data_IF_218899223839
#
_entry.id   IF_218899223839
#
_cell.length_a   1.000
_cell.length_b   1.000
_cell.length_c   1.000
_cell.angle_alpha   90.00
_cell.angle_beta   90.00
_cell.angle_gamma   90.00
#
_symmetry.space_group_name_H-M   'P 1'
#
loop_
_entity.id
_entity.type
_entity.pdbx_description
1 polymer ?
#
# COMPACT_ATOMS: atom_id res chain seq x y z
N UNK A 1 -2.83 0.96 -39.48
CA UNK A 1 -2.94 1.19 -37.51
C UNK A 1 -1.88 -0.72 -37.87
N UNK A 2 -0.79 -0.20 -37.46
CA UNK A 2 0.14 -1.19 -37.53
C UNK A 2 0.63 -2.46 -36.53
N UNK A 3 0.68 -3.74 -36.88
CA UNK A 3 0.71 -4.71 -35.59
C UNK A 3 1.51 -4.52 -34.87
N UNK A 4 2.03 -3.41 -34.66
CA UNK A 4 2.99 -3.07 -33.54
C UNK A 4 2.18 -2.76 -32.35
N UNK A 5 1.17 -1.66 -33.02
CA UNK A 5 0.12 -1.31 -31.75
C UNK A 5 -0.68 -2.21 -31.21
N UNK A 6 -1.08 -3.17 -31.96
CA UNK A 6 -1.78 -4.28 -31.28
C UNK A 6 -1.22 -5.50 -30.80
N UNK A 7 0.10 -5.48 -30.56
CA UNK A 7 0.97 -6.42 -29.58
C UNK A 7 1.04 -5.31 -28.56
N UNK A 8 1.43 -3.90 -28.37
CA UNK A 8 1.37 -3.66 -27.08
C UNK A 8 0.14 -3.84 -26.34
N UNK A 9 -1.34 -3.71 -26.88
CA UNK A 9 -2.38 -3.77 -26.27
C UNK A 9 -2.41 -4.95 -26.19
N UNK A 10 -2.20 -6.32 -26.22
CA UNK A 10 -1.91 -7.60 -26.21
C UNK A 10 -1.53 -8.03 -24.82
N UNK A 11 -0.02 -7.14 -24.73
CA UNK A 11 0.75 -7.61 -23.35
C UNK A 11 0.37 -6.51 -21.89
N UNK A 12 -0.09 -5.89 -22.42
CA UNK A 12 -1.03 -5.23 -20.66
C UNK A 12 -1.73 -5.94 -20.67
N UNK A 13 -2.55 -6.75 -21.40
CA UNK A 13 -3.55 -8.01 -20.93
C UNK A 13 -3.17 -9.25 -20.19
N UNK A 14 -1.83 -9.20 -20.02
CA UNK A 14 -1.38 -10.61 -19.13
C UNK A 14 -1.39 -10.28 -18.05
N UNK A 15 -1.22 -9.05 -16.94
CA UNK A 15 -1.27 -8.85 -15.46
C UNK A 15 -2.57 -8.72 -15.37
N UNK A 16 -3.43 -8.24 -15.46
CA UNK A 16 -4.52 -7.76 -14.99
C UNK A 16 -5.74 -8.27 -15.19
N UNK A 17 -6.55 -8.26 -14.46
CA UNK A 17 -7.77 -8.41 -14.00
C UNK A 17 -8.54 -7.98 -15.12
N UNK A 18 -9.11 -9.35 -15.73
CA UNK A 18 -10.38 -9.09 -16.80
C UNK A 18 -11.47 -7.62 -16.47
N UNK A 19 -11.75 -7.00 -17.03
CA UNK A 19 -12.69 -6.18 -16.72
C UNK A 19 -14.50 -6.70 -16.15
N UNK A 20 -14.26 -7.60 -16.70
CA UNK A 20 -15.25 -8.77 -16.10
C UNK A 20 -14.99 -9.24 -14.56
N UNK A 21 -13.48 -9.81 -14.44
CA UNK A 21 -13.76 -10.03 -12.97
C UNK A 21 -13.50 -9.10 -12.15
N UNK A 22 -13.09 -7.85 -12.33
CA UNK A 22 -13.25 -6.66 -11.68
C UNK A 22 -14.50 -5.93 -11.40
N UNK A 23 -15.55 -6.13 -12.22
CA UNK A 23 -16.84 -6.01 -12.24
C UNK A 23 -17.67 -7.49 -11.49
N UNK A 24 -17.42 -8.49 -11.15
CA UNK A 24 -17.20 -9.71 -10.26
C UNK A 24 -16.65 -9.39 -8.66
N UNK A 25 -15.64 -9.02 -8.61
CA UNK A 25 -14.92 -8.87 -7.57
C UNK A 25 -15.86 -7.52 -7.00
N UNK A 26 -15.99 -6.19 -7.73
CA UNK A 26 -16.78 -5.47 -7.38
C UNK A 26 -17.64 -5.77 -6.20
N UNK A 27 -18.86 -6.29 -7.35
CA UNK A 27 -20.25 -7.42 -6.95
C UNK A 27 -19.78 -7.56 -5.57
N UNK A 28 -18.87 -8.82 -5.13
CA UNK A 28 -18.37 -9.23 -4.22
C UNK A 28 -18.51 -8.85 -3.18
N UNK A 29 -17.31 -7.48 -3.42
CA UNK A 29 -17.26 -6.54 -2.15
C UNK A 29 -18.66 -5.92 -1.85
N UNK A 30 -19.18 -6.02 -2.52
CA UNK A 30 -20.71 -4.81 -2.10
C UNK A 30 -20.93 -6.05 -1.20
N UNK A 31 -21.29 -7.41 -2.00
CA UNK A 31 -21.85 -8.72 -0.94
C UNK A 31 -21.81 -8.52 0.30
N UNK A 32 -20.08 -8.67 0.64
CA UNK A 32 -19.15 -8.42 2.00
C UNK A 32 -19.57 -7.41 2.80
N UNK A 33 -19.62 -6.32 2.62
CA UNK A 33 -20.06 -5.55 3.08
C UNK A 33 -21.93 -5.03 3.48
N UNK A 34 -22.40 -5.46 2.83
CA UNK A 34 -24.07 -5.63 3.40
C UNK A 34 -24.07 -6.74 4.19
N UNK A 35 -23.28 -7.76 4.25
CA UNK A 35 -23.37 -8.71 5.61
C UNK A 35 -23.04 -8.23 6.50
N UNK A 36 -21.95 -7.26 6.42
CA UNK A 36 -21.63 -6.40 8.07
C UNK A 36 -22.23 -5.96 8.20
N UNK A 37 -22.70 -5.25 7.52
CA UNK A 37 -23.79 -4.34 8.23
C UNK A 37 -24.97 -5.33 8.53
N UNK A 38 -25.75 -6.35 8.26
CA UNK A 38 -26.93 -6.48 8.73
C UNK A 38 -26.27 -7.80 10.33
N UNK A 39 -24.90 -7.71 10.40
CA UNK A 39 -24.09 -8.58 11.57
C UNK A 39 -24.36 -7.14 12.59
N UNK A 40 -23.97 -6.20 12.04
CA UNK A 40 -23.84 -4.73 13.10
C UNK A 40 -25.22 -4.85 13.92
N UNK A 41 -26.24 -4.37 12.74
CA UNK A 41 -27.34 -4.26 12.87
C UNK A 41 -27.92 -5.35 14.17
N UNK A 42 -27.95 -6.41 13.81
CA UNK A 42 -28.31 -7.58 14.28
C UNK A 42 -27.83 -8.00 16.19
N UNK A 43 -26.48 -7.29 15.59
CA UNK A 43 -25.59 -7.32 17.14
C UNK A 43 -25.86 -6.07 17.76
N UNK A 44 -26.71 -4.96 17.47
CA UNK A 44 -27.39 -4.50 18.09
C UNK A 44 -28.53 -4.55 18.63
N UNK A 45 -29.69 -5.02 17.98
CA UNK A 45 -30.26 -5.80 18.54
C UNK A 45 -30.43 -7.01 19.30
N UNK A 46 -28.67 -7.27 20.11
CA UNK A 46 -28.70 -8.16 21.07
C UNK A 46 -28.88 -9.66 20.68
N UNK A 47 -29.08 -9.97 19.42
CA UNK A 47 -28.81 -11.73 19.18
C UNK A 47 -27.41 -12.54 19.31
N UNK A 48 -27.55 -13.93 19.86
CA UNK A 48 -26.95 -14.45 19.68
C UNK A 48 -25.67 -14.80 18.39
N UNK A 49 -24.67 -14.60 18.33
CA UNK A 49 -23.95 -15.01 16.87
C UNK A 49 -24.33 -16.28 16.37
N UNK A 50 -24.73 -17.87 16.71
CA UNK A 50 -25.59 -18.33 16.08
C UNK A 50 -26.84 -18.24 15.16
N UNK A 51 -27.59 -17.28 16.07
CA UNK A 51 -28.80 -16.90 15.24
C UNK A 51 -28.55 -15.94 14.43
N UNK A 52 -27.65 -15.18 14.66
CA UNK A 52 -27.37 -14.24 12.97
C UNK A 52 -26.71 -15.24 12.08
N UNK A 53 -26.12 -16.31 12.13
CA UNK A 53 -25.60 -16.80 10.89
C UNK A 53 -26.76 -17.21 10.42
N UNK A 54 -27.78 -18.47 11.27
CA UNK A 54 -29.05 -19.14 11.05
C UNK A 54 -29.90 -18.04 9.58
N UNK A 55 -29.78 -16.37 10.36
CA UNK A 55 -30.80 -15.84 9.94
C UNK A 55 -29.77 -15.61 8.02
N UNK A 56 -28.56 -15.36 8.08
CA UNK A 56 -28.01 -15.05 7.18
C UNK A 56 -27.68 -16.19 6.46
N UNK A 57 -27.65 -16.82 6.74
CA UNK A 57 -27.42 -18.62 5.74
C UNK A 57 -29.11 -18.82 5.19
N UNK A 58 -29.96 -18.60 5.81
CA UNK A 58 -31.12 -18.63 5.19
C UNK A 58 -31.33 -17.59 4.18
N UNK A 59 -30.69 -16.03 4.27
CA UNK A 59 -30.83 -15.56 3.20
C UNK A 59 -29.98 -15.30 1.98
N UNK A 60 -28.77 -15.53 2.42
CA UNK A 60 -27.52 -15.36 1.75
C UNK A 60 -27.29 -16.58 0.84
N UNK A 61 -27.42 -17.83 1.28
CA UNK A 61 -27.18 -19.33 1.01
C UNK A 61 -25.66 -19.90 0.85
N UNK A 62 -25.91 -20.20 -0.04
CA UNK A 62 -23.81 -20.76 -0.09
C UNK A 62 -22.79 -19.17 -0.44
N UNK A 63 -23.60 -18.09 -0.67
CA UNK A 63 -22.46 -17.00 0.03
C UNK A 63 -22.72 -15.98 0.97
N UNK A 64 -23.06 -17.18 2.08
CA UNK A 64 -22.74 -16.44 3.29
C UNK A 64 -21.44 -16.47 3.73
N UNK A 65 -20.95 -15.57 4.26
CA UNK A 65 -20.32 -15.64 5.29
C UNK A 65 -20.24 -17.25 6.44
N UNK A 66 -18.66 -17.41 6.50
CA UNK A 66 -18.62 -18.35 7.73
C UNK A 66 -19.10 -18.32 9.05
N UNK A 67 -19.75 -19.11 9.76
CA UNK A 67 -19.86 -18.89 11.25
C UNK A 67 -18.69 -18.25 12.05
N UNK A 68 -17.27 -18.88 11.94
CA UNK A 68 -16.14 -18.06 12.20
C UNK A 68 -15.76 -16.51 12.17
N UNK A 69 -16.19 -16.29 11.09
CA UNK A 69 -15.79 -14.72 10.33
C UNK A 69 -17.14 -14.06 11.30
N UNK A 70 -18.39 -14.29 11.24
CA UNK A 70 -19.18 -13.95 12.01
C UNK A 70 -19.47 -13.50 13.35
N UNK A 71 -18.86 -14.45 14.07
CA UNK A 71 -18.43 -14.57 15.31
C UNK A 71 -17.25 -13.71 15.48
N UNK A 72 -16.26 -13.64 14.81
CA UNK A 72 -15.46 -12.31 14.53
C UNK A 72 -16.06 -11.17 14.93
N UNK A 73 -16.91 -10.69 13.79
CA UNK A 73 -17.50 -9.59 13.67
C UNK A 73 -18.51 -9.13 15.02
N UNK A 74 -19.68 -9.82 15.16
CA UNK A 74 -19.99 -9.98 16.52
C UNK A 74 -19.48 -9.48 17.65
N UNK A 75 -17.97 -9.87 18.02
CA UNK A 75 -17.32 -9.48 19.04
C UNK A 75 -16.79 -8.00 18.56
N UNK A 76 -16.18 -7.91 17.41
CA UNK A 76 -15.94 -6.28 17.31
C UNK A 76 -17.05 -5.77 17.62
N UNK A 77 -18.05 -5.50 16.70
CA UNK A 77 -19.36 -4.61 16.77
C UNK A 77 -20.17 -4.71 18.67
N UNK A 78 -19.87 -5.39 19.26
CA UNK A 78 -19.77 -5.51 20.76
C UNK A 78 -18.70 -5.00 21.24
N UNK A 79 -17.49 -4.87 21.10
CA UNK A 79 -16.33 -3.95 21.61
C UNK A 79 -16.18 -2.58 21.33
N UNK A 80 -16.66 -2.36 20.12
CA UNK A 80 -16.60 -1.44 18.95
C UNK A 80 -18.17 -0.33 19.73
N UNK A 81 -17.54 1.41 19.93
CA UNK A 81 -19.27 2.17 20.08
C UNK A 81 -19.96 2.03 18.18
N UNK A 82 -20.74 1.93 18.54
CA UNK A 82 -21.74 1.97 16.89
C UNK A 82 -21.65 3.25 16.17
N UNK A 83 -20.67 4.74 16.91
CA UNK A 83 -20.14 5.71 16.26
C UNK A 83 -18.95 5.60 15.56
N UNK A 84 -17.77 4.45 15.70
CA UNK A 84 -16.87 4.09 15.36
C UNK A 84 -16.63 2.73 14.37
N UNK A 85 -17.72 2.21 14.44
CA UNK A 85 -17.75 0.94 13.93
C UNK A 85 -17.38 1.35 12.36
N UNK A 86 -16.26 0.60 11.39
CA UNK A 86 -16.20 1.28 9.91
C UNK A 86 -16.71 -0.43 9.69
N UNK A 87 -17.41 -0.31 8.53
CA UNK A 87 -17.74 -1.40 8.02
C UNK A 87 -17.09 -2.33 6.96
N UNK A 88 -15.89 -1.09 6.24
CA UNK A 88 -15.24 -1.24 5.43
C UNK A 88 -13.70 -1.79 5.93
N UNK A 89 -13.29 -2.53 5.05
CA UNK A 89 -12.05 -2.99 5.63
C UNK A 89 -10.67 -1.55 5.24
N UNK A 90 -10.22 -1.51 6.83
CA UNK A 90 -9.03 -0.87 6.93
C UNK A 90 -8.11 -0.91 6.04
N UNK A 91 -7.54 -0.28 6.04
CA UNK A 91 -5.98 -0.70 4.98
C UNK A 91 -5.14 -1.11 6.12
N UNK A 92 -4.75 -2.79 5.28
CA UNK A 92 -3.57 -2.96 6.07
C UNK A 92 -2.73 -2.36 6.30
N UNK A 93 -2.50 -2.84 7.10
CA UNK A 93 -1.02 -2.49 8.15
C UNK A 93 0.24 -3.11 7.28
N UNK A 94 0.87 -2.65 6.35
CA UNK A 94 2.22 -3.21 5.86
C UNK A 94 2.81 -3.36 6.94
N UNK A 95 3.57 -4.94 6.92
CA UNK A 95 4.92 -5.20 7.53
C UNK A 95 5.58 -3.47 7.35
N UNK A 96 6.24 -2.89 8.87
CA UNK A 96 6.85 -1.51 8.65
C UNK A 96 8.08 -1.90 8.03
N UNK A 97 8.68 -1.11 6.82
CA UNK A 97 9.61 -1.63 5.95
C UNK A 97 10.62 -1.13 7.14
N UNK A 98 11.21 -2.15 7.98
CA UNK A 98 12.30 -2.01 9.07
C UNK A 98 13.66 -1.45 9.10
N UNK A 99 13.86 -1.19 7.32
CA UNK A 99 15.24 -0.76 7.02
C UNK A 99 15.14 0.57 6.39
N UNK A 100 14.21 1.64 6.97
CA UNK A 100 13.98 2.96 6.69
C UNK A 100 13.97 4.26 8.40
N UNK A 101 14.49 3.42 8.96
CA UNK A 101 14.18 4.54 10.40
C UNK A 101 14.81 5.92 9.86
N UNK A 102 14.27 7.18 10.79
CA UNK A 102 15.01 8.31 10.90
C UNK A 102 16.17 8.56 11.03
N UNK A 103 16.50 7.98 11.74
CA UNK A 103 18.12 8.09 11.93
C UNK A 103 19.31 7.55 10.80
N UNK A 104 18.41 6.30 9.91
CA UNK A 104 19.29 6.20 8.80
C UNK A 104 19.27 7.21 7.55
N UNK A 105 17.65 7.88 7.28
CA UNK A 105 17.21 8.86 6.84
C UNK A 105 18.29 10.05 7.22
N UNK A 106 18.28 10.47 8.38
CA UNK A 106 19.47 11.76 8.65
C UNK A 106 20.86 11.23 8.05
N UNK A 107 21.25 10.21 8.62
CA UNK A 107 22.80 9.75 7.96
C UNK A 107 23.03 9.67 6.71
N UNK A 108 21.91 9.30 5.82
CA UNK A 108 21.96 9.23 4.36
C UNK A 108 22.50 10.94 4.37
N UNK A 109 20.87 11.63 4.34
CA UNK A 109 21.05 13.08 4.16
C UNK A 109 22.29 13.80 4.28
N UNK A 110 22.86 14.00 5.23
CA UNK A 110 24.15 14.26 6.18
C UNK A 110 25.21 14.16 4.87
N UNK A 111 25.66 12.70 4.75
CA UNK A 111 26.41 12.18 4.06
C UNK A 111 26.34 12.94 2.41
N UNK A 112 25.21 13.95 1.60
CA UNK A 112 24.92 13.82 0.38
C UNK A 112 25.19 15.71 0.51
N UNK A 113 24.53 16.27 2.20
CA UNK A 113 24.90 17.08 1.68
C UNK A 113 26.70 17.60 2.48
N UNK A 114 27.28 16.82 2.81
CA UNK A 114 28.78 16.87 2.71
C UNK A 114 29.20 17.13 1.73
N UNK A 115 28.95 15.72 0.52
CA UNK A 115 29.43 15.63 -0.18
C UNK A 115 28.53 15.32 -1.36
N UNK A 116 28.15 16.31 -2.28
CA UNK A 116 27.52 16.29 -2.64
C UNK A 116 26.92 15.55 -4.59
N UNK A 117 28.55 14.65 -4.68
CA UNK A 117 29.11 13.61 -5.71
C UNK A 117 28.76 12.27 -5.41
N UNK A 118 28.29 11.97 -3.71
CA UNK A 118 28.82 10.44 -3.37
C UNK A 118 28.06 9.45 -4.30
N UNK A 119 28.59 8.53 -4.06
CA UNK A 119 28.13 7.02 -4.88
C UNK A 119 27.14 6.61 -3.76
N UNK A 120 26.00 5.56 -4.24
CA UNK A 120 25.19 5.17 -3.75
C UNK A 120 25.82 4.07 -2.75
N UNK A 121 26.64 3.36 -3.61
CA UNK A 121 27.65 2.13 -2.97
C UNK A 121 28.48 2.11 -1.76
N UNK A 122 28.92 4.22 -1.83
CA UNK A 122 29.46 4.27 -0.92
C UNK A 122 28.93 4.35 0.81
N UNK A 123 28.13 5.17 0.36
CA UNK A 123 27.17 5.12 1.32
C UNK A 123 25.92 3.79 2.14
N UNK A 124 26.09 2.96 0.79
CA UNK A 124 25.32 1.87 1.86
C UNK A 124 26.77 0.96 2.69
N UNK A 125 27.88 1.11 2.30
CA UNK A 125 28.73 0.87 2.94
C UNK A 125 29.32 1.71 4.85
N UNK A 126 28.87 3.12 4.32
CA UNK A 126 29.15 3.79 5.54
C UNK A 126 27.69 3.49 6.53
N UNK A 127 26.42 3.13 6.43
CA UNK A 127 25.86 2.87 6.90
C UNK A 127 25.75 1.59 7.39
N UNK A 128 26.45 0.56 6.56
CA UNK A 128 25.58 -0.69 6.53
C UNK A 128 24.57 -1.44 6.05
N UNK A 129 23.53 -0.69 5.02
CA UNK A 129 22.54 -0.70 4.66
C UNK A 129 22.39 -1.23 3.02
N UNK A 130 21.97 -1.64 2.70
CA UNK A 130 21.52 -2.96 0.96
C UNK A 130 21.23 -1.24 0.18
N UNK A 131 22.24 -1.50 -0.47
CA UNK A 131 22.17 -0.58 -1.63
C UNK A 131 20.64 0.10 -2.28
N UNK A 132 19.99 -0.78 -2.19
CA UNK A 132 18.34 -0.89 -2.97
C UNK A 132 17.72 0.37 -1.82
N UNK A 133 17.71 0.10 -0.72
CA UNK A 133 17.35 0.59 0.37
C UNK A 133 17.85 2.21 0.30
N UNK A 134 19.20 2.19 0.21
CA UNK A 134 19.51 3.35 0.18
C UNK A 134 19.13 4.11 -1.13
N UNK A 135 18.94 3.74 -2.04
CA UNK A 135 18.44 4.45 -3.78
C UNK A 135 16.75 4.47 -2.78
N UNK A 136 15.97 4.17 -2.37
CA UNK A 136 14.42 4.30 -1.79
C UNK A 136 15.11 5.56 -1.31
N UNK A 137 15.89 5.39 0.24
CA UNK A 137 16.09 6.31 0.86
C UNK A 137 16.10 7.89 0.52
N UNK A 138 17.05 7.95 -0.81
CA UNK A 138 17.51 9.19 -1.70
C UNK A 138 16.62 9.55 -2.44
N UNK A 139 15.66 8.99 -3.16
CA UNK A 139 14.40 9.23 -3.70
C UNK A 139 13.16 9.29 -3.40
N UNK A 140 12.60 8.36 -2.54
CA UNK A 140 11.28 8.00 -2.43
C UNK A 140 11.45 8.88 -0.64
N UNK A 141 11.77 8.96 -0.08
CA UNK A 141 11.87 9.51 1.34
C UNK A 141 12.81 10.88 1.34
N UNK A 142 13.60 11.31 0.37
CA UNK A 142 14.52 12.41 0.41
C UNK A 142 14.21 13.24 -0.39
N UNK A 143 13.77 12.76 -1.64
CA UNK A 143 13.31 13.02 -2.74
C UNK A 143 14.11 14.20 -3.63
N UNK A 144 15.59 13.17 -3.43
CA UNK A 144 16.84 13.78 -4.33
C UNK A 144 16.71 13.29 -5.76
N UNK A 145 17.57 14.02 -6.61
CA UNK A 145 17.63 13.46 -8.00
C UNK A 145 18.79 13.24 -8.51
N UNK A 146 19.61 12.08 -8.96
CA UNK A 146 21.01 12.64 -9.86
C UNK A 146 20.56 13.68 -10.70
N UNK A 147 21.64 15.06 -10.70
CA UNK A 147 21.92 15.68 -11.55
C UNK A 147 23.43 15.78 -12.11
N UNK A 148 23.53 15.80 -13.73
CA UNK A 148 25.13 15.86 -14.20
C UNK A 148 25.77 17.27 -13.75
N UNK A 149 26.72 17.26 -13.96
CA UNK A 149 27.66 18.54 -13.62
C UNK A 149 27.72 19.12 -14.88
N UNK A 150 27.31 20.20 -14.94
CA UNK A 150 27.81 20.98 -16.61
C UNK A 150 29.27 21.07 -16.91
N UNK A 151 29.73 20.94 -18.08
CA UNK A 151 31.38 21.55 -17.68
C UNK A 151 31.30 22.74 -18.03
N UNK A 152 32.69 23.05 -17.22
CA UNK A 152 33.45 24.51 -17.34
C UNK A 152 34.29 24.79 -18.16
N UNK A 153 34.55 25.38 -18.61
CA UNK A 153 35.23 26.05 -19.06
C UNK A 153 36.91 26.15 -18.04
N UNK A 154 38.30 26.03 -18.70
CA UNK A 154 39.47 25.59 -17.43
C UNK A 154 39.91 26.99 -17.03
N UNK A 155 39.69 27.81 -16.99
CA UNK A 155 40.18 29.11 -17.07
C UNK A 155 39.12 30.27 -16.36
N UNK A 156 39.06 30.45 -15.31
CA UNK A 156 38.83 31.70 -14.38
C UNK A 156 40.04 32.16 -13.63
N UNK A 157 40.93 32.81 -14.30
CA UNK A 157 41.84 33.87 -13.70
C UNK A 157 41.24 35.06 -13.03
N UNK A 158 41.68 35.46 -12.04
CA UNK A 158 41.42 36.75 -11.32
C UNK A 158 40.86 38.04 -12.37
N UNK A 159 41.53 37.80 -13.53
CA UNK A 159 42.07 39.01 -14.18
C UNK A 159 40.54 39.46 -15.21
N UNK A 160 39.35 38.24 -15.15
CA UNK A 160 38.21 38.48 -16.18
C UNK A 160 37.23 39.21 -15.21
N UNK A 161 36.70 40.35 -14.52
CA UNK A 161 36.08 40.93 -13.54
C UNK A 161 35.42 41.96 -14.52
#
# INVERSE_FOLDING_TARGET
>A
MTSFELKIRRVIKLGGVTRSEERKMASSMDLRLKQRAVIEFLTAEGCSPIEIYSRMKAVYGEMCSDVSTERRWTRRSREENPSESTVHDQARTRRPLSASDSKHQSCVDQLIRENRCVKQIDISIAIGISQERVHHIITNLLGYRKVSARWVPRMLTHQCR
#
